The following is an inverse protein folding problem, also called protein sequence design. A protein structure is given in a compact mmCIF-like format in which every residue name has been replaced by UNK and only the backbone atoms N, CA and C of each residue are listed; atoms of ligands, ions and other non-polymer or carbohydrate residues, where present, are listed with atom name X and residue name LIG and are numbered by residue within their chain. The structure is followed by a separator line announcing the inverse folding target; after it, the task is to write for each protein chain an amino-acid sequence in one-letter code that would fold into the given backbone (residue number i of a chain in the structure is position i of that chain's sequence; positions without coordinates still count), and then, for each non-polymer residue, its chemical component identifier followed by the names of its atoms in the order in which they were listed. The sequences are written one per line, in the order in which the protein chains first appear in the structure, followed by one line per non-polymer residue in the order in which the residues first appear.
data_IF_971894163673
#
_entry.id   IF_971894163673
#
_cell.length_a   1.000
_cell.length_b   1.000
_cell.length_c   1.000
_cell.angle_alpha   90.00
_cell.angle_beta   90.00
_cell.angle_gamma   90.00
#
_symmetry.space_group_name_H-M   'P 1'
#
loop_
_entity.id
_entity.type
_entity.pdbx_description
1 polymer ?
#
# COMPACT_ATOMS: atom_id res chain seq x y z
N UNK A 1 4.18 17.49 10.97
CA UNK A 1 3.98 16.19 11.67
C UNK A 1 5.42 14.63 11.87
N UNK A 2 5.89 14.50 12.65
CA UNK A 2 6.54 13.44 12.52
C UNK A 2 5.41 12.11 12.95
N UNK A 3 5.22 11.40 11.89
CA UNK A 3 4.42 10.30 13.00
C UNK A 3 5.79 8.66 13.19
N UNK A 4 5.42 8.48 14.03
CA UNK A 4 6.96 7.53 15.10
C UNK A 4 5.71 6.11 14.95
N UNK A 5 4.24 5.86 15.05
CA UNK A 5 4.10 4.69 14.76
C UNK A 5 4.01 3.95 13.52
N UNK A 6 4.11 2.62 13.54
CA UNK A 6 4.57 1.71 11.95
C UNK A 6 3.62 0.75 12.35
N UNK A 7 3.13 0.02 11.05
CA UNK A 7 2.28 -1.41 10.98
C UNK A 7 3.18 -2.05 10.08
N UNK A 8 3.30 -3.08 10.84
CA UNK A 8 3.46 -4.51 9.73
C UNK A 8 2.24 -4.34 8.27
N UNK A 9 3.37 -4.83 7.34
CA UNK A 9 2.42 -5.07 6.11
C UNK A 9 1.89 -6.41 5.64
N UNK A 10 2.31 -8.05 6.91
CA UNK A 10 2.26 -9.10 6.78
C UNK A 10 1.47 -9.32 7.76
N UNK A 11 1.74 -8.86 8.96
CA UNK A 11 0.96 -9.44 10.25
C UNK A 11 0.17 -8.40 11.70
N UNK A 12 0.07 -7.48 10.48
CA UNK A 12 -0.90 -6.31 11.12
C UNK A 12 -0.29 -5.62 12.94
N UNK A 13 0.87 -5.99 13.10
CA UNK A 13 1.39 -5.60 14.51
C UNK A 13 1.75 -4.08 14.35
N UNK A 14 1.51 -3.40 15.51
CA UNK A 14 2.14 -1.84 15.40
C UNK A 14 3.60 -2.06 16.41
N UNK A 15 4.12 -0.91 15.77
CA UNK A 15 5.57 -0.79 16.46
C UNK A 15 6.03 0.57 15.83
N UNK A 16 7.07 0.89 16.77
CA UNK A 16 8.63 1.61 16.10
C UNK A 16 9.17 1.92 15.48
N UNK A 17 9.31 0.44 15.25
CA UNK A 17 11.10 0.01 14.03
C UNK A 17 10.23 0.17 12.63
N UNK A 18 11.56 0.20 11.78
CA UNK A 18 10.99 0.45 10.52
C UNK A 18 11.08 -1.39 10.08
N UNK A 19 11.63 -2.62 10.72
CA UNK A 19 11.35 -3.30 10.75
C UNK A 19 10.44 -4.03 11.83
N UNK A 20 10.03 -5.23 11.48
CA UNK A 20 8.64 -5.84 12.50
C UNK A 20 9.23 -7.09 13.27
N UNK A 21 9.25 -6.82 14.47
CA UNK A 21 10.36 -7.84 15.35
C UNK A 21 9.74 -9.30 15.61
N UNK A 22 8.59 -9.33 14.97
CA UNK A 22 8.03 -10.73 15.64
C UNK A 22 8.04 -11.46 14.07
N UNK A 23 7.95 -10.47 12.84
CA UNK A 23 7.79 -11.49 11.32
C UNK A 23 9.19 -10.77 10.58
N UNK A 24 9.86 -10.05 10.78
CA UNK A 24 11.08 -9.39 9.85
C UNK A 24 10.55 -8.46 9.23
N UNK A 25 9.11 -8.76 8.40
CA UNK A 25 8.94 -7.48 7.65
C UNK A 25 9.13 -6.12 7.64
N UNK A 26 8.74 -5.45 6.60
CA UNK A 26 8.96 -4.16 6.71
C UNK A 26 7.80 -3.54 7.32
N UNK A 27 7.52 -2.35 7.28
CA UNK A 27 6.40 -1.28 8.56
C UNK A 27 6.13 -0.46 7.24
N UNK A 28 4.82 -0.19 7.30
CA UNK A 28 4.32 1.25 7.03
C UNK A 28 4.06 2.27 8.13
N UNK A 29 3.82 3.49 7.55
CA UNK A 29 2.96 4.19 8.14
C UNK A 29 1.13 4.18 7.93
N UNK A 30 0.98 4.03 9.64
CA UNK A 30 -0.61 3.19 9.63
C UNK A 30 -1.80 4.85 9.39
N UNK A 31 -1.45 5.72 9.49
CA UNK A 31 -1.78 7.14 9.42
C UNK A 31 -2.17 7.47 7.59
N UNK A 32 -3.58 7.42 7.33
CA UNK A 32 -3.80 8.07 6.23
C UNK A 32 -3.09 9.55 5.79
N UNK A 33 -2.97 9.76 4.33
CA UNK A 33 -2.73 10.96 4.15
C UNK A 33 -3.78 11.94 4.98
N UNK A 34 -3.29 13.45 4.74
CA UNK A 34 -4.10 14.51 5.11
C UNK A 34 -4.67 14.88 3.91
N UNK A 35 -6.53 15.23 4.31
CA UNK A 35 -7.20 15.22 2.97
C UNK A 35 -7.47 16.94 2.67
N UNK A 36 -7.22 17.24 2.05
CA UNK A 36 -8.11 18.67 1.83
C UNK A 36 -8.78 18.66 0.35
N UNK A 37 -9.75 19.48 0.63
CA UNK A 37 -11.40 20.00 -0.07
C UNK A 37 -10.39 19.60 -1.80
N UNK A 38 -9.65 21.14 -1.90
CA UNK A 38 -9.13 21.56 -3.11
C UNK A 38 -8.12 20.67 -3.39
N UNK A 39 -7.90 19.58 -3.35
CA UNK A 39 -6.77 18.32 -3.94
C UNK A 39 -6.97 18.38 -5.25
N UNK A 40 -6.01 19.60 -5.94
CA UNK A 40 -5.62 19.75 -7.57
C UNK A 40 -5.25 17.96 -7.95
N UNK A 41 -4.72 16.88 -7.29
CA UNK A 41 -4.07 15.86 -7.91
C UNK A 41 -5.05 14.55 -7.64
N UNK A 42 -6.70 14.87 -7.36
CA UNK A 42 -7.62 13.86 -6.56
C UNK A 42 -7.21 13.28 -8.17
N UNK A 43 -7.38 13.89 -9.61
CA UNK A 43 -7.74 13.54 -10.75
C UNK A 43 -6.32 12.01 -11.22
N UNK A 44 -5.22 12.57 -10.67
CA UNK A 44 -4.73 11.56 -10.99
C UNK A 44 -4.30 10.39 -10.21
N UNK A 45 -4.40 10.66 -8.95
CA UNK A 45 -5.19 9.44 -7.86
C UNK A 45 -5.95 8.38 -8.27
N UNK A 46 -7.26 8.52 -8.85
CA UNK A 46 -8.30 8.60 -9.08
C UNK A 46 -7.77 7.11 -10.31
N UNK A 47 -7.05 7.61 -11.31
CA UNK A 47 -6.77 7.13 -12.18
C UNK A 47 -5.60 5.79 -11.90
N UNK A 48 -4.68 6.32 -10.96
CA UNK A 48 -4.05 5.35 -10.49
C UNK A 48 -4.49 3.91 -9.54
N UNK A 49 -5.90 4.33 -9.18
CA UNK A 49 -7.02 3.09 -8.62
C UNK A 49 -7.36 2.06 -9.89
N UNK A 50 -7.60 2.52 -11.57
CA UNK A 50 -8.03 2.00 -12.24
C UNK A 50 -6.90 0.51 -12.64
N UNK A 51 -5.49 0.85 -12.81
CA UNK A 51 -4.72 -0.25 -13.52
C UNK A 51 -4.71 -1.39 -12.99
N UNK A 52 -4.65 -1.39 -11.38
CA UNK A 52 -4.92 -1.88 -10.11
C UNK A 52 -5.96 -3.83 -10.67
N UNK A 53 -6.15 -3.73 -11.37
CA UNK A 53 -8.06 -4.48 -11.60
C UNK A 53 -7.61 -5.39 -12.64
N UNK A 54 -6.19 -5.80 -12.96
CA UNK A 54 -6.08 -7.36 -14.05
C UNK A 54 -6.20 -8.26 -13.21
N UNK A 55 -7.55 -8.66 -12.96
CA UNK A 55 -7.86 -10.14 -13.17
C UNK A 55 -7.93 -10.24 -14.35
N UNK A 56 -6.57 -11.21 -15.22
CA UNK A 56 -6.65 -11.99 -16.16
C UNK A 56 -5.23 -12.59 -16.14
N UNK A 57 -5.15 -13.25 -15.52
CA UNK A 57 -4.34 -14.42 -15.72
C UNK A 57 -4.67 -15.64 -15.94
N UNK A 58 -5.37 -15.96 -17.03
CA UNK A 58 -5.63 -17.41 -17.85
C UNK A 58 -5.17 -16.58 -19.14
N UNK A 59 -3.93 -17.53 -19.20
CA UNK A 59 -3.70 -18.83 -19.71
C UNK A 59 -3.96 -18.57 -21.21
N UNK A 60 -2.51 -18.56 -21.76
CA UNK A 60 -1.74 -19.27 -23.40
C UNK A 60 -0.24 -19.39 -23.16
N UNK A 61 0.01 -20.45 -22.27
CA UNK A 61 1.04 -20.96 -22.68
C UNK A 61 1.55 -22.36 -22.62
N UNK A 62 0.72 -23.09 -23.90
CA UNK A 62 0.29 -24.37 -24.30
C UNK A 62 0.41 -24.05 -26.41
N UNK A 63 1.68 -24.17 -26.36
CA UNK A 63 1.96 -25.32 -27.39
C UNK A 63 1.33 -25.11 -28.88
N UNK A 64 2.29 -24.91 -29.75
CA UNK A 64 2.74 -25.56 -31.50
C UNK A 64 3.18 -24.89 -31.80
#
# INVERSE_FOLDING_TARGET
MKWLMRKCTQCSRYTLKSICPNCGASTRIPHPAKFSPDDKYAKYRAKGFETGSMTDVTAESASD
#
